data_IF_611560521491
#
_entry.id   IF_611560521491
#
_cell.length_a   1.000
_cell.length_b   1.000
_cell.length_c   1.000
_cell.angle_alpha   90.00
_cell.angle_beta   90.00
_cell.angle_gamma   90.00
#
_symmetry.space_group_name_H-M   'P 1'
#
loop_
_entity.id
_entity.type
_entity.pdbx_description
1 polymer ?
#
# COMPACT_ATOMS: atom_id res chain seq x y z
N UNK A 1 39.45 -11.19 -20.35
CA UNK A 1 39.22 -10.52 -18.91
C UNK A 1 38.86 -9.13 -18.70
N UNK A 2 38.76 -8.03 -19.42
CA UNK A 2 38.24 -6.78 -19.46
C UNK A 2 37.05 -6.58 -19.99
N UNK A 3 36.51 -7.79 -21.16
CA UNK A 3 35.05 -7.28 -21.55
C UNK A 3 33.88 -8.57 -20.62
N UNK A 4 34.38 -10.02 -20.14
CA UNK A 4 33.78 -10.52 -18.98
C UNK A 4 33.50 -9.39 -17.90
N UNK A 5 34.59 -9.04 -17.25
CA UNK A 5 34.15 -8.16 -16.12
C UNK A 5 33.10 -7.20 -16.37
N UNK A 6 33.33 -6.49 -17.71
CA UNK A 6 32.21 -5.52 -18.04
C UNK A 6 30.24 -5.44 -17.88
N UNK A 7 31.11 -7.39 -18.72
CA UNK A 7 29.49 -8.22 -18.78
C UNK A 7 28.86 -8.21 -17.35
N UNK A 8 29.69 -8.82 -16.68
CA UNK A 8 29.28 -8.46 -14.76
C UNK A 8 29.07 -7.81 -14.08
N UNK A 9 29.50 -6.65 -14.22
CA UNK A 9 28.97 -5.20 -13.52
C UNK A 9 27.40 -5.10 -15.06
N UNK A 10 27.30 -4.91 -15.59
CA UNK A 10 25.91 -4.83 -16.66
C UNK A 10 24.81 -5.11 -16.22
N UNK A 11 25.41 -6.80 -15.57
CA UNK A 11 24.72 -7.67 -15.55
C UNK A 11 23.78 -7.80 -14.09
N UNK A 12 24.90 -6.96 -12.95
CA UNK A 12 24.60 -7.28 -11.37
C UNK A 12 23.71 -5.35 -11.49
N UNK A 13 23.76 -5.01 -12.40
CA UNK A 13 23.16 -3.35 -12.07
C UNK A 13 21.68 -3.56 -12.62
N UNK A 14 21.52 -4.54 -13.58
CA UNK A 14 20.12 -4.85 -14.42
C UNK A 14 19.41 -5.90 -13.03
N UNK A 15 20.27 -6.76 -12.49
CA UNK A 15 19.41 -7.53 -11.44
C UNK A 15 18.71 -6.68 -10.26
N UNK A 16 19.63 -5.47 -9.66
CA UNK A 16 19.43 -4.62 -9.01
C UNK A 16 18.40 -3.38 -9.06
N UNK A 17 18.38 -3.25 -10.78
CA UNK A 17 17.17 -2.01 -11.14
C UNK A 17 15.85 -2.86 -10.97
N UNK A 18 15.90 -3.95 -11.26
CA UNK A 18 14.44 -4.88 -11.40
C UNK A 18 13.39 -4.65 -9.91
N UNK A 19 14.76 -4.93 -8.63
CA UNK A 19 13.42 -4.74 -7.27
C UNK A 19 12.54 -3.01 -7.34
N UNK A 20 13.36 -2.04 -8.00
CA UNK A 20 12.45 -1.03 -7.60
C UNK A 20 11.37 -0.48 -8.11
N UNK A 21 10.34 -1.49 -8.50
CA UNK A 21 9.23 -0.99 -9.35
C UNK A 21 7.83 -1.81 -8.82
N UNK A 22 7.48 -1.32 -7.69
CA UNK A 22 6.08 -1.23 -7.49
C UNK A 22 5.58 -0.18 -7.11
N UNK A 23 5.52 0.42 -8.77
CA UNK A 23 4.57 2.02 -8.30
C UNK A 23 3.06 1.95 -7.88
N UNK A 24 2.71 2.07 -6.35
CA UNK A 24 1.16 1.92 -6.18
C UNK A 24 0.88 2.25 -6.93
N UNK A 25 -0.24 1.66 -7.47
CA UNK A 25 -1.50 1.94 -8.32
C UNK A 25 -1.89 3.62 -7.58
N UNK A 26 -1.76 4.47 -7.57
CA UNK A 26 -2.31 5.72 -7.63
C UNK A 26 -3.94 5.59 -7.98
N UNK A 27 -5.07 4.58 -7.47
CA UNK A 27 -6.20 5.10 -8.00
C UNK A 27 -6.95 6.12 -7.23
N UNK A 28 -7.14 7.36 -7.59
CA UNK A 28 -7.24 8.42 -6.54
C UNK A 28 -8.65 8.51 -6.76
N UNK A 29 -9.09 7.88 -5.44
CA UNK A 29 -10.84 7.86 -4.75
C UNK A 29 -11.74 9.15 -5.39
N UNK A 30 -12.62 9.06 -7.11
CA UNK A 30 -12.68 9.90 -7.64
C UNK A 30 -13.82 10.31 -6.29
N UNK A 31 -13.84 12.01 -6.17
CA UNK A 31 -14.91 12.88 -5.73
C UNK A 31 -16.41 12.21 -5.96
N UNK A 32 -17.44 12.30 -5.59
CA UNK A 32 -18.77 11.98 -5.96
C UNK A 32 -19.35 10.19 -6.37
N UNK A 33 -18.23 9.72 -6.42
CA UNK A 33 -18.52 7.86 -5.98
C UNK A 33 -18.95 7.60 -5.07
N UNK A 34 -19.36 6.75 -4.90
CA UNK A 34 -20.15 5.84 -4.02
C UNK A 34 -18.75 5.05 -3.36
N UNK A 35 -18.09 5.47 -2.09
CA UNK A 35 -16.88 4.73 -1.58
C UNK A 35 -17.37 2.74 -1.38
N UNK A 36 -16.47 1.92 -2.55
CA UNK A 36 -16.40 0.72 -2.35
C UNK A 36 -16.80 0.08 -0.96
N UNK A 37 -17.60 -0.72 -0.08
CA UNK A 37 -17.81 -1.33 0.87
C UNK A 37 -16.47 -2.33 1.40
N UNK A 38 -15.54 -2.10 2.39
CA UNK A 38 -14.50 -3.13 2.92
C UNK A 38 -14.82 -2.78 4.31
N UNK A 39 -14.23 -4.77 4.62
CA UNK A 39 -13.95 -5.31 5.94
C UNK A 39 -12.33 -5.46 6.45
N UNK A 40 -12.24 -4.85 7.62
CA UNK A 40 -10.34 -4.50 8.12
C UNK A 40 -10.70 -4.95 9.38
N UNK A 41 -9.37 -5.13 10.13
CA UNK A 41 -9.51 -5.22 11.79
C UNK A 41 -9.46 -3.90 11.98
N UNK A 42 -9.59 -3.73 13.07
CA UNK A 42 -9.55 -2.59 14.26
C UNK A 42 -8.09 -2.87 14.82
N UNK A 43 -7.69 -1.75 15.80
CA UNK A 43 -6.60 -2.15 16.50
C UNK A 43 -6.44 -3.11 17.72
N UNK A 44 -7.81 -3.61 18.19
CA UNK A 44 -7.97 -4.45 19.00
C UNK A 44 -8.02 -6.13 18.77
N UNK A 45 -8.23 -5.89 16.69
CA UNK A 45 -8.85 -7.31 15.68
C UNK A 45 -9.59 -7.61 15.76
N UNK A 46 -10.82 -6.85 16.45
CA UNK A 46 -12.27 -6.54 16.28
C UNK A 46 -12.69 -6.29 14.63
N UNK A 47 -13.44 -6.86 13.99
CA UNK A 47 -13.91 -6.42 12.74
C UNK A 47 -15.04 -5.57 12.33
N UNK A 48 -14.27 -4.61 12.04
CA UNK A 48 -14.75 -3.29 11.18
C UNK A 48 -15.48 -3.31 9.87
N UNK A 49 -16.47 -3.25 9.70
CA UNK A 49 -17.04 -2.66 8.01
C UNK A 49 -17.56 -1.32 7.43
N UNK A 50 -17.26 -0.75 6.75
CA UNK A 50 -17.56 0.36 5.93
C UNK A 50 -18.87 0.28 6.66
N UNK A 51 -20.08 -0.36 5.46
CA UNK A 51 -21.57 -0.23 5.42
C UNK A 51 -22.14 -0.70 6.70
N UNK A 52 -21.36 -1.22 7.76
CA UNK A 52 -22.14 -0.83 8.94
C UNK A 52 -22.03 0.66 10.14
N UNK A 53 -20.45 0.80 9.88
CA UNK A 53 -20.13 2.53 10.14
C UNK A 53 -21.32 3.30 9.92
N UNK A 54 -21.44 3.36 8.42
CA UNK A 54 -22.53 4.66 7.88
C UNK A 54 -23.53 4.48 8.57
N UNK A 55 -24.56 2.90 9.13
CA UNK A 55 -25.60 2.60 9.50
C UNK A 55 -25.66 4.16 10.80
N UNK A 56 -24.69 4.20 11.42
CA UNK A 56 -24.89 4.66 13.13
C UNK A 56 -24.09 6.21 12.36
N UNK A 57 -23.19 6.34 11.36
CA UNK A 57 -22.70 7.94 11.68
C UNK A 57 -22.45 8.48 10.49
N UNK A 58 -22.94 10.14 10.58
CA UNK A 58 -23.44 11.06 9.43
C UNK A 58 -21.83 10.59 8.21
N UNK A 59 -20.47 10.34 8.82
CA UNK A 59 -19.33 10.39 7.99
C UNK A 59 -18.43 9.80 8.66
N UNK A 60 -17.66 9.33 7.88
CA UNK A 60 -16.70 8.30 8.02
C UNK A 60 -14.97 9.16 7.27
N UNK A 61 -14.10 9.46 8.55
CA UNK A 61 -12.96 9.74 7.94
C UNK A 61 -11.71 8.60 7.57
N UNK A 62 -11.10 8.37 6.23
CA UNK A 62 -10.16 7.56 6.49
C UNK A 62 -8.82 7.95 6.62
N UNK A 63 -8.09 7.79 7.33
CA UNK A 63 -6.83 8.16 7.35
C UNK A 63 -5.52 7.07 7.21
N UNK A 64 -5.09 7.52 6.00
CA UNK A 64 -3.49 6.03 6.14
C UNK A 64 -2.52 6.72 5.99
N UNK A 65 -1.70 6.03 6.97
CA UNK A 65 -0.68 6.37 7.59
C UNK A 65 0.13 5.02 8.02
N UNK A 66 1.67 5.00 7.61
CA UNK A 66 2.48 3.67 8.28
C UNK A 66 2.11 3.61 9.79
N UNK A 67 1.58 2.04 9.93
CA UNK A 67 1.34 2.49 11.37
C UNK A 67 2.75 2.03 12.67
N UNK A 68 3.12 2.54 13.22
CA UNK A 68 3.97 2.19 14.10
C UNK A 68 4.06 1.11 14.80
N UNK A 69 4.59 -0.22 14.32
CA UNK A 69 4.60 -1.23 15.87
C UNK A 69 5.77 -1.73 16.08
N UNK A 70 6.24 -0.26 16.83
CA UNK A 70 7.62 -0.16 17.67
C UNK A 70 6.73 -0.78 18.99
N UNK A 71 7.36 -1.25 20.08
CA UNK A 71 6.83 -1.56 21.06
C UNK A 71 8.11 -0.76 22.04
N UNK A 72 7.33 0.34 22.67
CA UNK A 72 8.76 1.06 23.22
C UNK A 72 8.42 0.06 24.97
#
# INVERSE_FOLDING_TARGET
>A
MRITKFVFFVLVFFILSACASTGAKNASPVSGQVAPDFTLSDQKGNIWKLSNAVKNHRAVVLAFYPKDDTKL
#
